data_IF_560848735176
#
_entry.id   IF_560848735176
#
_cell.length_a   1.000
_cell.length_b   1.000
_cell.length_c   1.000
_cell.angle_alpha   90.00
_cell.angle_beta   90.00
_cell.angle_gamma   90.00
#
_symmetry.space_group_name_H-M   'P 1'
#
loop_
_entity.id
_entity.type
_entity.pdbx_description
1 polymer ?
#
# COMPACT_ATOMS: atom_id res chain seq x y z
N UNK A 1 1.03 -28.42 -1.78
CA UNK A 1 0.90 -27.41 -1.26
C UNK A 1 -0.32 -26.92 -1.73
N UNK A 2 -1.23 -27.03 -0.33
CA UNK A 2 -2.57 -26.60 -0.74
C UNK A 2 -2.77 -25.52 -0.93
N UNK A 3 -3.25 -24.75 -1.71
CA UNK A 3 -3.62 -23.45 -2.23
C UNK A 3 -5.18 -22.21 -1.48
N UNK A 4 -4.23 -22.10 0.04
CA UNK A 4 -5.61 -21.19 0.96
C UNK A 4 -5.78 -19.98 0.11
N UNK A 5 -7.14 -19.82 0.00
CA UNK A 5 -8.19 -18.52 -0.64
C UNK A 5 -8.57 -17.95 0.80
N UNK A 6 -7.78 -17.11 1.38
CA UNK A 6 -8.13 -16.43 2.38
C UNK A 6 -8.42 -14.83 2.00
N UNK A 7 -9.96 -15.01 2.80
CA UNK A 7 -10.41 -13.44 2.94
C UNK A 7 -9.88 -12.62 3.39
N UNK A 8 -8.54 -11.98 3.36
CA UNK A 8 -7.41 -11.20 4.28
C UNK A 8 -7.90 -9.51 4.48
N UNK A 9 -9.14 -9.16 3.96
CA UNK A 9 -9.68 -7.74 4.38
C UNK A 9 -10.04 -7.82 5.34
N UNK A 10 -10.16 -8.32 6.82
CA UNK A 10 -10.97 -8.46 7.76
C UNK A 10 -9.49 -8.08 9.10
N UNK A 11 -9.67 -7.27 10.26
CA UNK A 11 -8.80 -7.62 10.89
C UNK A 11 -8.32 -8.68 11.56
N UNK A 12 -7.34 -9.36 11.15
CA UNK A 12 -6.42 -10.28 11.38
C UNK A 12 -7.10 -11.19 12.89
N UNK A 13 -7.50 -12.18 13.41
CA UNK A 13 -7.72 -12.48 14.76
C UNK A 13 -6.71 -12.49 15.58
N UNK A 14 -5.58 -12.06 15.00
CA UNK A 14 -4.19 -12.17 15.57
C UNK A 14 -3.98 -11.28 16.63
N UNK A 15 -4.31 -10.19 15.83
CA UNK A 15 -4.42 -8.55 15.95
C UNK A 15 -4.12 -8.33 17.61
N UNK A 16 -5.73 -8.89 18.44
CA UNK A 16 -5.82 -8.22 20.00
C UNK A 16 -5.11 -9.22 20.50
N UNK A 17 -4.53 -10.34 19.98
CA UNK A 17 -4.11 -11.37 21.67
C UNK A 17 -2.38 -10.42 21.59
N UNK A 18 -2.10 -10.42 20.37
CA UNK A 18 -0.30 -9.98 19.94
C UNK A 18 -0.44 -8.16 20.89
N UNK A 19 -1.57 -7.45 20.89
CA UNK A 19 -1.45 -5.85 21.14
C UNK A 19 -1.48 -6.04 22.82
N UNK A 20 -2.44 -7.35 23.01
CA UNK A 20 -2.28 -7.62 24.50
C UNK A 20 -1.30 -8.32 25.56
N UNK A 21 -0.40 -8.57 24.72
CA UNK A 21 0.83 -9.27 24.81
C UNK A 21 2.90 -8.15 24.90
N UNK A 22 1.62 -7.00 24.37
CA UNK A 22 2.47 -5.98 23.78
C UNK A 22 3.85 -6.69 23.09
N UNK A 23 3.18 -7.52 22.22
CA UNK A 23 4.27 -8.26 20.97
C UNK A 23 4.01 -7.38 19.74
N UNK A 24 5.41 -7.21 18.86
CA UNK A 24 4.85 -7.02 17.79
C UNK A 24 4.77 -7.53 16.47
N UNK A 25 3.53 -7.33 15.87
CA UNK A 25 3.23 -8.22 14.55
C UNK A 25 3.57 -7.82 13.38
N UNK A 26 4.12 -9.18 13.00
CA UNK A 26 4.66 -9.69 11.28
C UNK A 26 4.04 -10.21 10.77
N UNK A 27 3.60 -9.76 9.50
CA UNK A 27 3.08 -10.67 8.70
C UNK A 27 4.63 -10.85 7.63
N UNK A 28 4.74 -12.28 8.17
CA UNK A 28 6.04 -12.44 7.09
C UNK A 28 5.78 -13.22 5.72
N UNK A 29 4.44 -13.48 5.48
CA UNK A 29 4.05 -13.87 3.76
C UNK A 29 3.00 -13.17 3.95
N UNK A 30 2.64 -12.38 2.82
CA UNK A 30 1.68 -11.84 1.80
C UNK A 30 1.53 -12.21 0.58
N UNK A 31 0.70 -12.32 -0.37
CA UNK A 31 0.30 -11.66 -1.51
C UNK A 31 -0.78 -11.54 -2.37
N UNK A 32 -1.36 -11.13 -3.17
CA UNK A 32 -2.72 -11.11 -3.76
C UNK A 32 -3.06 -12.44 -3.69
N UNK A 33 -2.24 -13.84 -4.41
CA UNK A 33 -2.75 -15.26 -4.14
C UNK A 33 -2.03 -16.14 -3.82
N UNK A 34 -1.91 -17.31 -3.25
CA UNK A 34 -1.23 -18.37 -2.99
C UNK A 34 -0.71 -18.98 -4.61
N UNK A 35 0.84 -20.09 -4.05
CA UNK A 35 0.91 -20.36 -5.53
C UNK A 35 1.19 -19.98 -6.65
N UNK A 36 1.84 -19.20 -6.68
CA UNK A 36 2.50 -18.65 -7.80
C UNK A 36 2.00 -17.56 -8.38
N UNK A 37 0.52 -17.44 -7.98
CA UNK A 37 -0.53 -16.68 -8.48
C UNK A 37 -1.06 -16.90 -9.71
N UNK A 38 -2.39 -16.15 -10.52
CA UNK A 38 -2.40 -16.52 -11.47
C UNK A 38 -2.21 -15.04 -12.38
N UNK A 39 -1.67 -15.61 -13.82
CA UNK A 39 -1.82 -14.71 -14.95
C UNK A 39 -2.65 -14.28 -15.67
N UNK A 40 -2.52 -12.74 -15.80
CA UNK A 40 -3.33 -11.67 -16.47
C UNK A 40 -4.03 -11.12 -15.28
N UNK A 41 -3.94 -11.25 -13.56
CA UNK A 41 -4.41 -10.35 -12.47
C UNK A 41 -3.48 -10.55 -12.09
N UNK A 42 -2.55 -11.12 -11.46
CA UNK A 42 -1.39 -10.43 -10.16
C UNK A 42 -0.32 -9.80 -10.66
N UNK A 43 -0.24 -10.02 -12.24
CA UNK A 43 0.79 -9.08 -13.17
C UNK A 43 0.01 -7.81 -13.14
N UNK A 44 -0.87 -7.60 -13.06
CA UNK A 44 -2.16 -6.42 -13.45
C UNK A 44 -1.74 -5.32 -12.61
N UNK A 45 -2.25 -3.75 -12.75
CA UNK A 45 -2.04 -2.56 -12.15
C UNK A 45 -3.20 -2.88 -10.73
N UNK A 46 -3.49 -3.74 -10.83
CA UNK A 46 -5.03 -3.99 -9.43
C UNK A 46 -4.46 -4.37 -8.54
N UNK A 47 -3.35 -5.33 -9.16
CA UNK A 47 -2.53 -6.03 -8.39
C UNK A 47 -1.77 -5.10 -7.53
N UNK A 48 -1.02 -4.29 -8.25
CA UNK A 48 0.38 -3.10 -7.89
C UNK A 48 -1.11 -2.06 -7.28
N UNK A 49 -1.98 -1.71 -6.66
CA UNK A 49 -3.15 -1.08 -6.22
C UNK A 49 -3.29 -2.05 -4.48
N UNK A 50 -3.75 -3.18 -4.94
CA UNK A 50 -4.06 -4.02 -3.72
C UNK A 50 -3.08 -4.15 -3.34
N UNK A 51 -1.23 -4.18 -3.32
CA UNK A 51 -0.49 -4.26 -2.41
C UNK A 51 -0.39 -2.79 -1.57
N UNK A 52 -0.43 -1.78 -2.64
CA UNK A 52 -0.06 -0.25 -1.67
C UNK A 52 -1.47 -0.82 -0.56
N UNK A 53 -2.63 -1.27 -0.62
CA UNK A 53 -3.82 -1.08 0.30
C UNK A 53 -3.05 -1.71 1.29
N UNK A 54 -3.02 -2.91 0.69
CA UNK A 54 -2.72 -4.56 1.59
C UNK A 54 -1.57 -3.84 2.92
N UNK A 55 -0.77 -3.57 2.16
CA UNK A 55 0.39 -2.44 3.25
C UNK A 55 -0.17 -1.33 4.12
N UNK A 56 -0.52 -0.90 3.66
CA UNK A 56 -1.33 0.33 4.62
C UNK A 56 -2.77 -0.06 5.34
N UNK A 57 -3.33 -1.01 5.27
CA UNK A 57 -4.00 -1.70 6.00
C UNK A 57 -3.64 -2.19 7.35
N UNK A 58 -2.38 -3.26 7.10
CA UNK A 58 -1.72 -3.91 7.91
C UNK A 58 -1.05 -3.22 8.82
N UNK A 59 -0.40 -1.94 8.60
CA UNK A 59 0.18 -0.85 9.04
C UNK A 59 -0.88 -0.39 10.37
N UNK A 60 -2.13 0.06 9.58
CA UNK A 60 -3.11 0.68 10.46
C UNK A 60 -3.94 0.04 11.68
N UNK A 61 -3.29 -1.87 11.91
CA UNK A 61 -3.46 -2.97 12.77
C UNK A 61 -1.69 -3.06 13.68
N UNK A 62 -1.21 -1.80 13.35
CA UNK A 62 0.15 -1.96 14.36
C UNK A 62 0.72 -3.06 14.00
N UNK A 63 0.74 -3.46 12.77
CA UNK A 63 1.82 -4.65 12.06
C UNK A 63 3.46 -3.81 12.28
N UNK A 64 4.22 -4.33 12.49
CA UNK A 64 5.54 -3.57 12.28
C UNK A 64 6.49 -3.83 11.17
N UNK A 65 6.13 -4.95 10.43
CA UNK A 65 6.63 -5.07 8.90
C UNK A 65 5.25 -5.98 8.01
N UNK A 66 5.39 -6.02 6.84
CA UNK A 66 4.63 -6.61 5.80
C UNK A 66 5.48 -6.64 4.87
N UNK A 67 5.62 -8.28 4.49
CA UNK A 67 7.00 -8.79 3.68
C UNK A 67 5.86 -9.44 2.98
N UNK A 68 6.25 -8.90 1.01
CA UNK A 68 5.63 -9.45 0.16
C UNK A 68 6.25 -10.68 -0.34
N UNK A 69 5.42 -11.86 -0.67
CA UNK A 69 6.20 -13.54 -0.50
C UNK A 69 7.03 -12.85 -2.25
N UNK A 70 7.84 -13.07 -2.39
CA UNK A 70 8.92 -13.64 -4.01
C UNK A 70 9.18 -15.12 -3.97
N UNK A 71 9.15 -15.53 -5.27
CA UNK A 71 9.02 -16.77 -5.24
C UNK A 71 10.54 -16.60 -6.75
N UNK A 72 9.99 -18.14 -7.44
CA UNK A 72 11.19 -18.40 -8.57
C UNK A 72 10.29 -17.47 -9.48
N UNK A 73 11.04 -18.09 -10.81
CA UNK A 73 10.80 -16.48 -12.54
C UNK A 73 9.25 -17.13 -12.73
N UNK A 74 8.56 -18.36 -12.36
CA UNK A 74 7.03 -18.59 -12.66
C UNK A 74 6.34 -17.91 -11.72
N UNK A 75 6.34 -16.84 -10.78
CA UNK A 75 5.50 -16.61 -9.72
C UNK A 75 4.91 -15.38 -10.68
N UNK A 76 3.47 -14.91 -10.57
CA UNK A 76 2.82 -13.38 -11.61
C UNK A 76 3.26 -12.13 -11.02
N UNK A 77 3.21 -13.17 -9.18
CA UNK A 77 3.04 -11.76 -8.04
C UNK A 77 4.41 -11.33 -7.43
N UNK A 78 5.48 -11.46 -8.58
CA UNK A 78 6.56 -10.93 -8.11
C UNK A 78 7.14 -9.63 -8.44
N UNK A 79 7.67 -8.70 -7.52
CA UNK A 79 7.88 -7.46 -7.69
C UNK A 79 9.09 -7.47 -8.84
N UNK A 80 9.79 -8.25 -9.26
CA UNK A 80 10.49 -8.11 -10.57
C UNK A 80 11.06 -9.73 -10.22
N UNK A 81 11.57 -10.14 -11.53
CA UNK A 81 11.75 -11.06 -12.39
C UNK A 81 13.15 -11.28 -12.87
N UNK A 82 14.20 -11.76 -13.45
CA UNK A 82 15.07 -12.37 -13.56
C UNK A 82 15.13 -12.77 -15.07
N UNK A 83 16.13 -11.75 -15.84
CA UNK A 83 16.06 -13.04 -17.37
C UNK A 83 16.40 -14.54 -17.12
N UNK A 84 15.94 -15.40 -17.99
CA UNK A 84 15.66 -16.66 -18.08
C UNK A 84 17.67 -16.83 -17.66
N UNK A 85 17.70 -18.06 -17.69
CA UNK A 85 19.11 -18.77 -17.52
C UNK A 85 19.71 -18.69 -18.37
N UNK A 86 21.19 -18.14 -17.74
CA UNK A 86 22.35 -18.27 -19.04
C UNK A 86 21.18 -16.89 -20.02
N UNK A 87 20.31 -15.93 -19.54
CA UNK A 87 20.17 -15.03 -20.53
C UNK A 87 20.61 -13.42 -20.43
N UNK A 88 21.64 -13.54 -18.87
CA UNK A 88 21.67 -12.03 -18.41
C UNK A 88 22.63 -11.11 -19.12
N UNK A 89 23.54 -11.83 -20.23
CA UNK A 89 24.08 -10.93 -21.20
C UNK A 89 23.48 -10.12 -22.30
N UNK A 90 22.42 -10.53 -22.73
CA UNK A 90 21.31 -10.14 -23.67
C UNK A 90 19.76 -9.49 -22.90
N UNK A 91 19.54 -9.95 -21.88
CA UNK A 91 18.10 -9.85 -20.92
C UNK A 91 18.44 -9.22 -20.09
N UNK A 92 17.44 -8.37 -19.83
CA UNK A 92 17.60 -7.31 -18.39
C UNK A 92 16.02 -7.66 -17.36
N UNK A 93 16.14 -7.49 -16.24
CA UNK A 93 15.14 -7.68 -14.91
C UNK A 93 14.18 -6.95 -15.62
N UNK A 94 12.75 -8.02 -14.97
CA UNK A 94 11.69 -6.78 -15.26
C UNK A 94 11.10 -6.82 -14.16
N UNK A 95 10.04 -5.70 -14.10
CA UNK A 95 9.43 -5.46 -12.99
C UNK A 95 8.24 -5.61 -12.73
N UNK A 96 7.78 -6.09 -11.90
CA UNK A 96 5.86 -6.34 -12.14
C UNK A 96 5.22 -5.07 -11.27
N UNK A 97 3.94 -5.56 -11.02
CA UNK A 97 3.21 -4.24 -10.69
C UNK A 97 3.44 -4.13 -8.82
N UNK A 98 3.78 -4.91 -8.08
CA UNK A 98 4.17 -5.29 -7.02
C UNK A 98 5.55 -4.08 -6.06
N UNK A 99 6.38 -4.14 -7.72
CA UNK A 99 7.58 -3.31 -7.42
C UNK A 99 7.39 -1.55 -7.29
N UNK A 100 6.23 -1.35 -7.76
CA UNK A 100 5.19 -0.01 -7.61
C UNK A 100 4.81 0.06 -6.62
N UNK A 101 4.15 -0.75 -5.95
CA UNK A 101 3.77 -0.66 -4.47
C UNK A 101 4.79 -0.21 -3.33
N UNK A 102 6.01 -0.93 -3.79
CA UNK A 102 6.68 -0.85 -2.52
C UNK A 102 7.78 0.35 -2.75
N UNK A 103 8.01 1.03 -4.19
CA UNK A 103 8.24 1.87 -3.81
C UNK A 103 6.95 3.56 -3.63
N UNK A 104 5.91 2.98 -3.41
CA UNK A 104 4.77 3.56 -3.16
C UNK A 104 4.58 4.35 -1.79
N UNK A 105 4.63 2.88 -1.12
CA UNK A 105 4.84 2.57 0.47
C UNK A 105 6.02 3.60 0.97
N UNK A 106 7.45 3.48 0.35
CA UNK A 106 8.13 3.73 1.20
C UNK A 106 7.75 5.58 1.12
N UNK A 107 7.96 5.81 -0.23
CA UNK A 107 7.67 7.47 -0.17
C UNK A 107 6.49 8.05 1.02
N UNK A 108 5.45 6.91 1.03
CA UNK A 108 4.33 7.12 1.86
C UNK A 108 4.70 7.62 3.61
N UNK A 109 5.94 6.65 3.75
CA UNK A 109 6.27 6.74 5.53
C UNK A 109 7.34 7.48 5.27
N UNK A 110 8.18 7.73 4.11
CA UNK A 110 9.15 8.93 4.51
C UNK A 110 10.67 8.28 5.25
N UNK A 111 11.15 8.89 5.98
CA UNK A 111 12.80 8.60 6.38
C UNK A 111 12.78 8.73 7.85
N UNK A 112 11.48 9.69 8.41
CA UNK A 112 12.12 10.45 9.87
C UNK A 112 11.53 9.21 10.89
N UNK A 113 11.19 8.32 10.50
CA UNK A 113 10.41 7.65 11.28
C UNK A 113 9.80 7.81 12.09
N UNK A 114 8.88 8.66 11.96
CA UNK A 114 7.94 9.09 12.82
C UNK A 114 6.76 9.56 12.40
N UNK A 115 6.40 8.48 11.33
CA UNK A 115 4.96 8.50 10.94
C UNK A 115 3.92 7.70 11.40
N UNK A 116 3.25 7.84 11.53
CA UNK A 116 1.63 7.38 12.04
C UNK A 116 0.37 7.52 10.79
N UNK A 117 0.18 6.16 10.69
CA UNK A 117 -1.21 6.05 9.72
C UNK A 117 -2.45 5.98 10.08
N UNK A 118 -3.41 6.76 9.62
CA UNK A 118 -5.02 6.33 10.07
C UNK A 118 -5.66 6.14 8.60
N UNK A 119 -6.26 4.92 9.16
CA UNK A 119 -7.47 4.72 8.22
C UNK A 119 -8.69 5.49 8.37
N UNK A 120 -8.74 6.39 6.87
CA UNK A 120 -10.04 6.95 7.38
C UNK A 120 -11.30 6.62 6.71
N UNK A 121 -11.35 5.50 6.42
CA UNK A 121 -12.55 4.22 6.34
C UNK A 121 -13.94 5.01 5.70
N UNK A 122 -13.31 5.37 4.56
CA UNK A 122 -14.47 6.45 3.81
C UNK A 122 -15.51 5.03 3.02
N UNK A 123 -16.65 5.78 3.10
CA UNK A 123 -17.92 4.88 2.54
C UNK A 123 -18.13 3.75 3.85
N UNK A 124 -18.14 4.05 5.26
CA UNK A 124 -18.03 2.54 6.22
C UNK A 124 -17.14 2.17 6.44
N UNK A 125 -16.03 2.14 5.57
CA UNK A 125 -14.94 1.18 5.50
C UNK A 125 -15.10 0.52 4.37
N UNK A 126 -15.73 0.94 3.49
CA UNK A 126 -16.21 -0.30 2.30
C UNK A 126 -14.75 -0.26 1.56
N UNK A 127 -14.66 -1.69 1.03
CA UNK A 127 -13.35 -2.47 0.66
C UNK A 127 -12.75 -2.18 -0.39
N UNK A 128 -13.54 -1.43 -1.07
CA UNK A 128 -13.56 -0.79 -2.76
C UNK A 128 -13.05 0.37 -2.76
N UNK A 129 -12.77 1.11 -1.78
CA UNK A 129 -12.74 2.42 -1.32
C UNK A 129 -11.71 3.00 -0.39
N UNK A 130 -10.24 1.97 -0.57
CA UNK A 130 -9.35 1.97 0.84
C UNK A 130 -9.27 4.04 0.66
N UNK A 131 -8.72 4.79 1.51
CA UNK A 131 -8.53 5.64 1.88
C UNK A 131 -7.08 5.74 3.33
N UNK A 132 -6.30 6.38 3.28
CA UNK A 132 -5.57 6.59 4.24
C UNK A 132 -4.52 7.92 4.30
N UNK A 133 -4.20 8.55 5.61
CA UNK A 133 -3.70 9.72 5.59
C UNK A 133 -2.85 9.28 6.62
N UNK A 134 -1.15 9.88 6.39
CA UNK A 134 -0.12 9.52 6.63
C UNK A 134 0.28 11.12 7.44
N UNK A 135 0.71 10.71 9.04
CA UNK A 135 0.94 12.27 9.79
C UNK A 135 2.70 11.69 9.95
N UNK A 136 3.14 12.47 10.06
CA UNK A 136 4.45 12.79 10.13
C UNK A 136 4.95 13.84 11.41
N UNK A 137 5.35 14.30 12.75
CA UNK A 137 5.32 15.10 13.79
C UNK A 137 3.76 15.33 13.99
N UNK A 138 2.70 14.48 14.37
CA UNK A 138 1.83 14.95 14.48
C UNK A 138 0.47 16.05 13.34
N UNK A 139 1.19 15.91 12.15
CA UNK A 139 1.30 16.99 10.90
C UNK A 139 0.41 15.80 9.57
N UNK A 140 -0.83 15.83 9.50
CA UNK A 140 -0.94 15.36 8.25
C UNK A 140 -0.28 15.63 7.15
N UNK A 141 1.21 14.53 6.41
CA UNK A 141 1.69 15.12 5.32
C UNK A 141 1.37 14.36 3.60
N UNK A 142 0.68 13.21 4.00
CA UNK A 142 0.52 12.37 2.51
C UNK A 142 -0.93 11.76 2.76
N UNK A 143 -1.47 11.60 1.74
CA UNK A 143 -2.54 11.19 1.69
C UNK A 143 -2.84 9.75 0.54
N UNK A 144 -2.96 8.61 0.60
CA UNK A 144 -3.50 7.87 -0.63
C UNK A 144 -5.18 7.53 -0.41
N UNK A 145 -5.29 7.70 -1.84
CA UNK A 145 -6.71 7.19 -1.98
C UNK A 145 -6.70 6.49 -3.33
N UNK A 146 -7.04 5.14 -3.41
CA UNK A 146 -7.56 4.54 -4.33
C UNK A 146 -9.00 3.85 -4.39
N UNK A 147 -9.69 4.01 -5.71
CA UNK A 147 -10.95 4.31 -5.90
C UNK A 147 -11.21 2.90 -7.17
N UNK A 148 -12.50 2.01 -6.74
CA UNK A 148 -13.29 1.46 -7.88
C UNK A 148 -13.94 2.32 -8.47
N UNK A 149 -13.54 1.97 -10.24
CA UNK A 149 -14.52 2.66 -11.19
C UNK A 149 -15.82 2.01 -10.92
N UNK A 150 -16.70 2.89 -10.67
CA UNK A 150 -18.43 2.22 -10.91
C UNK A 150 -19.31 2.95 -11.94
N UNK A 151 -19.55 2.88 -13.05
CA UNK A 151 -20.78 3.59 -13.82
C UNK A 151 -22.03 3.78 -12.89
N UNK A 152 -22.26 3.41 -11.76
CA UNK A 152 -23.43 3.31 -11.08
C UNK A 152 -23.36 4.86 -10.46
N UNK A 153 -22.01 4.94 -10.11
CA UNK A 153 -21.89 6.23 -9.04
C UNK A 153 -21.55 5.74 -7.67
N UNK A 154 -22.14 4.13 -7.57
CA UNK A 154 -22.05 3.72 -5.82
C UNK A 154 -20.80 3.92 -5.21
N UNK A 155 -19.92 3.54 -5.92
CA UNK A 155 -18.11 4.18 -4.87
C UNK A 155 -17.81 6.05 -5.20
N UNK A 156 -18.85 6.49 -5.65
CA UNK A 156 -18.06 7.96 -5.48
C UNK A 156 -18.61 8.34 -4.54
N UNK A 157 -17.33 9.18 -4.02
CA UNK A 157 -16.93 9.68 -2.63
C UNK A 157 -16.27 11.47 -2.98
N UNK A 158 -17.23 12.66 -1.94
CA UNK A 158 -16.43 13.81 -1.92
C UNK A 158 -15.61 14.24 -0.98
N UNK A 159 -14.68 13.79 -1.31
CA UNK A 159 -13.09 14.26 -0.27
C UNK A 159 -13.27 15.58 -0.34
N UNK A 160 -13.42 16.43 1.11
CA UNK A 160 -12.82 17.81 1.79
C UNK A 160 -11.36 17.35 2.26
N UNK A 161 -10.07 17.77 1.24
CA UNK A 161 -8.76 17.57 1.56
C UNK A 161 -8.66 18.90 2.61
N UNK A 162 -8.96 19.24 4.07
CA UNK A 162 -8.71 20.23 4.95
C UNK A 162 -7.57 20.30 5.79
N UNK A 163 -6.79 20.75 5.48
CA UNK A 163 -5.25 20.64 6.51
C UNK A 163 -5.82 21.21 7.59
N UNK A 164 -5.65 21.29 8.29
CA UNK A 164 -5.77 21.82 9.73
C UNK A 164 -7.31 22.32 10.03
N UNK A 165 -7.94 22.71 10.88
CA UNK A 165 -9.45 23.22 12.07
C UNK A 165 -10.35 21.72 12.00
N UNK A 166 -10.94 21.57 13.07
CA UNK A 166 -11.73 20.91 13.12
C UNK A 166 -11.81 20.22 15.03
N UNK A 167 -10.85 18.98 14.67
CA UNK A 167 -10.83 18.40 15.59
C UNK A 167 -9.13 18.38 16.27
N UNK A 168 -8.13 18.53 15.57
CA UNK A 168 -6.81 18.71 16.02
C UNK A 168 -6.15 19.57 16.54
N UNK A 169 -6.94 20.51 16.87
CA UNK A 169 -6.49 21.92 17.19
C UNK A 169 -5.36 22.79 16.66
N UNK A 170 -5.00 21.76 15.48
CA UNK A 170 -4.13 22.91 14.79
C UNK A 170 -4.52 23.89 13.95
N UNK A 171 -3.51 25.03 13.71
CA UNK A 171 -4.15 26.00 13.04
C UNK A 171 -4.07 25.66 11.35
N UNK A 172 -5.39 26.04 10.40
CA UNK A 172 -5.72 26.01 9.45
C UNK A 172 -4.45 26.15 8.22
N UNK A 173 -3.80 24.93 7.71
CA UNK A 173 -2.41 25.54 6.74
C UNK A 173 -2.99 24.93 5.58
N UNK A 174 -2.99 25.49 4.52
CA UNK A 174 -3.49 25.16 3.10
C UNK A 174 -1.44 24.71 2.97
N UNK A 175 -1.76 23.61 2.00
CA UNK A 175 -0.46 23.10 1.80
C UNK A 175 0.23 23.40 0.73
N UNK A 176 1.57 23.67 1.08
CA UNK A 176 2.46 24.51 -0.20
C UNK A 176 2.29 24.31 -1.49
N UNK A 177 1.71 25.54 -2.22
CA UNK A 177 1.28 25.31 -3.55
C UNK A 177 2.68 24.69 -4.13
N UNK A 178 2.72 23.43 -4.98
CA UNK A 178 3.33 22.66 -5.77
C UNK A 178 3.94 23.84 -6.56
N UNK A 179 5.06 24.46 -6.19
CA UNK A 179 5.78 25.68 -7.11
C UNK A 179 6.32 24.63 -8.23
N UNK A 180 6.20 24.27 -9.42
CA UNK A 180 6.49 23.82 -10.76
C UNK A 180 8.17 24.37 -10.68
N UNK A 181 8.95 24.27 -9.98
CA UNK A 181 10.56 24.62 -10.72
C UNK A 181 10.47 22.95 -10.58
N UNK A 182 10.20 21.88 -11.49
CA UNK A 182 11.14 20.65 -11.93
C UNK A 182 12.76 21.60 -12.58
N UNK A 183 13.44 21.91 -11.89
CA UNK A 183 14.74 21.83 -12.36
C UNK A 183 15.06 20.22 -12.99
N UNK A 184 15.05 20.53 -13.97
CA UNK A 184 15.81 19.10 -15.09
C UNK A 184 16.75 19.24 -14.61
N UNK A 185 17.82 18.33 -13.31
CA UNK A 185 19.00 17.66 -13.83
C UNK A 185 19.16 16.97 -14.87
N UNK A 186 20.06 17.74 -16.00
CA UNK A 186 20.34 16.72 -16.89
C UNK A 186 21.31 15.73 -16.20
N UNK A 187 21.10 14.66 -16.36
CA UNK A 187 22.07 13.74 -16.56
C UNK A 187 23.21 14.25 -16.94
#
# INVERSE_FOLDING_TARGET
MTCFRGKLQDTPSFVVPSQEAGAPLFMFETNTAACGGFPGILDSFGAGLWAVDRALKLATYNSSATLFHVGGQGDYYNPFAPPPTNQSSFRQWTTGSVYHSTLIVAELFGESGKDHIMDLNPNNGESLTPGYVVYEDGQPTRLFINYVDDPSGGHNIWVRVQIGSGETQQPPASPPKFGSSISRRRA
#
